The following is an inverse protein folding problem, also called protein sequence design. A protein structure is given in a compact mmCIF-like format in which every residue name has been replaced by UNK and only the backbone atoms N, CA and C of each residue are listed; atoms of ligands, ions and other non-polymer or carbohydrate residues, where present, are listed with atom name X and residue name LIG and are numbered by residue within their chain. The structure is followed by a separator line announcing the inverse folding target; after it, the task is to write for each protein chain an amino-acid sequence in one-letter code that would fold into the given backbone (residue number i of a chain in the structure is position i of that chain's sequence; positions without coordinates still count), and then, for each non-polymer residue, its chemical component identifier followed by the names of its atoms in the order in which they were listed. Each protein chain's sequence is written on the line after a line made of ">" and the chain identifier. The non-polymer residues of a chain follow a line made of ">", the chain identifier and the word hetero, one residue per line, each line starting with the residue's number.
data_IF_307128775418
#
_entry.id   IF_307128775418
#
_cell.length_a   1.000
_cell.length_b   1.000
_cell.length_c   1.000
_cell.angle_alpha   90.00
_cell.angle_beta   90.00
_cell.angle_gamma   90.00
#
_symmetry.space_group_name_H-M   'P 1'
#
loop_
_entity.id
_entity.type
_entity.pdbx_description
1 polymer ?
#
# COMPACT_ATOMS: atom_id res chain seq x y z
N UNK A 1 11.11 0.92 -1.56
CA UNK A 1 11.26 -0.94 -1.37
C UNK A 1 11.02 -1.55 -2.95
N UNK A 2 11.54 -2.54 -2.81
CA UNK A 2 11.99 -3.53 -4.31
C UNK A 2 10.54 -3.18 -5.47
N UNK A 3 9.10 -3.56 -4.76
CA UNK A 3 8.30 -3.65 -5.55
C UNK A 3 8.50 -2.57 -6.34
N UNK A 4 8.29 -1.37 -5.18
CA UNK A 4 7.62 0.33 -5.88
C UNK A 4 8.79 0.44 -6.97
N UNK A 5 9.85 0.16 -6.60
CA UNK A 5 11.23 0.43 -7.86
C UNK A 5 10.66 -0.18 -9.17
N UNK A 6 10.19 -1.42 -9.15
CA UNK A 6 10.13 -1.87 -10.30
C UNK A 6 8.45 -1.52 -11.30
N UNK A 7 7.67 -1.11 -10.26
CA UNK A 7 6.65 -0.35 -10.55
C UNK A 7 7.01 0.77 -11.46
N UNK A 8 7.29 1.82 -10.65
CA UNK A 8 7.88 2.66 -11.34
C UNK A 8 8.55 2.51 -12.39
N UNK A 9 9.23 2.08 -12.48
CA UNK A 9 10.03 1.23 -14.07
C UNK A 9 9.06 1.20 -15.28
N UNK A 10 8.16 0.53 -14.73
CA UNK A 10 7.32 -0.36 -15.49
C UNK A 10 6.29 0.82 -16.40
N UNK A 11 5.90 1.61 -15.27
CA UNK A 11 4.97 2.95 -15.29
C UNK A 11 5.80 3.93 -16.19
N UNK A 12 6.76 4.23 -16.59
CA UNK A 12 7.96 5.28 -17.08
C UNK A 12 7.93 4.55 -18.35
N UNK A 13 7.37 3.47 -19.03
CA UNK A 13 7.68 2.83 -20.08
C UNK A 13 6.36 2.34 -20.68
N UNK A 14 5.14 2.60 -19.93
CA UNK A 14 3.43 2.50 -20.31
C UNK A 14 3.51 0.67 -20.70
N UNK A 15 4.24 0.00 -20.15
CA UNK A 15 4.10 -1.53 -20.35
C UNK A 15 4.11 -2.26 -18.59
N UNK A 16 2.24 -2.59 -19.17
CA UNK A 16 2.15 -3.27 -17.66
C UNK A 16 2.42 -4.87 -17.46
N UNK A 17 3.41 -4.88 -16.54
CA UNK A 17 3.98 -6.57 -16.51
C UNK A 17 2.54 -6.85 -15.97
N UNK A 18 2.04 -7.94 -16.90
CA UNK A 18 1.25 -9.07 -16.36
C UNK A 18 1.67 -10.26 -15.36
N UNK A 19 2.95 -10.40 -14.75
CA UNK A 19 3.54 -10.96 -13.26
C UNK A 19 4.80 -10.02 -12.78
N UNK A 20 4.65 -9.89 -11.55
CA UNK A 20 5.57 -9.63 -10.87
C UNK A 20 6.05 -10.77 -9.71
N UNK A 21 7.16 -11.10 -9.90
CA UNK A 21 8.12 -12.17 -9.25
C UNK A 21 8.82 -11.36 -8.34
N UNK A 22 8.74 -12.17 -7.06
CA UNK A 22 9.85 -11.76 -6.06
C UNK A 22 10.29 -12.96 -5.65
N UNK A 23 11.21 -13.28 -4.45
CA UNK A 23 11.37 -14.73 -3.75
C UNK A 23 10.35 -14.85 -3.02
N UNK A 24 9.60 -14.29 -2.18
CA UNK A 24 8.31 -14.41 -1.51
C UNK A 24 7.28 -14.38 -2.31
N UNK A 25 7.14 -13.49 -2.78
CA UNK A 25 5.56 -13.43 -3.89
C UNK A 25 5.76 -13.88 -5.38
N UNK A 26 4.56 -13.79 -6.01
CA UNK A 26 4.17 -13.55 -7.36
C UNK A 26 2.84 -13.08 -7.27
N UNK A 27 2.56 -12.01 -8.06
CA UNK A 27 1.71 -11.27 -8.56
C UNK A 27 1.38 -11.36 -9.88
N UNK A 28 0.06 -11.86 -10.07
CA UNK A 28 -0.62 -12.27 -11.93
C UNK A 28 -1.74 -11.63 -11.80
N UNK A 29 -1.94 -10.81 -13.30
CA UNK A 29 -2.62 -9.96 -13.27
C UNK A 29 -3.51 -10.90 -14.54
N UNK A 30 -4.85 -10.66 -14.58
CA UNK A 30 -5.87 -11.63 -15.35
C UNK A 30 -5.38 -11.24 -16.56
N UNK A 31 -5.51 -10.41 -17.09
CA UNK A 31 -5.37 -9.29 -18.67
C UNK A 31 -4.36 -8.25 -18.98
N UNK A 32 -3.34 -9.04 -19.84
CA UNK A 32 -3.14 -7.71 -20.68
C UNK A 32 -3.55 -6.63 -20.96
N UNK A 33 -3.31 -5.77 -20.20
CA UNK A 33 -3.91 -4.11 -20.67
C UNK A 33 -2.62 -3.06 -20.95
N UNK A 34 -2.59 -2.42 -22.01
CA UNK A 34 -1.58 -1.24 -22.36
C UNK A 34 -1.58 -0.05 -20.72
N UNK A 35 -2.58 -0.38 -20.10
CA UNK A 35 -2.75 0.78 -18.87
C UNK A 35 -3.12 0.15 -17.73
N UNK A 36 -3.26 0.55 -16.58
CA UNK A 36 -3.71 -0.26 -15.51
C UNK A 36 -4.98 0.75 -15.19
N UNK A 37 -6.23 -0.05 -15.52
CA UNK A 37 -7.44 0.75 -15.11
C UNK A 37 -7.92 1.38 -13.84
N UNK A 38 -8.39 2.03 -13.73
CA UNK A 38 -8.76 2.93 -12.11
C UNK A 38 -9.11 1.66 -11.30
N UNK A 39 -10.19 1.00 -11.84
CA UNK A 39 -11.12 0.23 -11.09
C UNK A 39 -11.76 -1.17 -11.75
N UNK A 40 -11.44 -2.36 -11.20
CA UNK A 40 -11.77 -3.68 -11.90
C UNK A 40 -10.38 -4.56 -12.08
N UNK A 41 -9.11 -3.81 -11.97
CA UNK A 41 -8.06 -4.62 -12.38
C UNK A 41 -7.97 -5.80 -11.42
N UNK A 42 -8.01 -7.15 -11.21
CA UNK A 42 -7.88 -8.44 -10.62
C UNK A 42 -6.66 -8.78 -10.99
N UNK A 43 -5.96 -8.94 -9.55
CA UNK A 43 -4.50 -9.93 -10.17
C UNK A 43 -4.51 -10.74 -9.06
N UNK A 44 -3.98 -11.90 -9.14
CA UNK A 44 -3.75 -13.57 -8.41
C UNK A 44 -2.66 -12.91 -7.16
N UNK A 45 -2.42 -13.56 -5.97
CA UNK A 45 -1.56 -14.10 -5.32
C UNK A 45 -1.36 -15.18 -4.93
N UNK A 46 0.14 -16.11 -5.18
CA UNK A 46 0.50 -17.31 -5.69
C UNK A 46 -1.02 -18.45 -3.87
N UNK A 47 -1.22 -17.50 -2.94
CA UNK A 47 -1.89 -18.14 -2.39
C UNK A 47 -3.24 -17.63 -1.57
N UNK A 48 -3.70 -16.47 -2.33
CA UNK A 48 -5.23 -16.09 -2.71
C UNK A 48 -5.32 -15.60 -4.12
N UNK A 49 -6.88 -16.41 -3.94
CA UNK A 49 -7.68 -15.96 -5.06
C UNK A 49 -8.09 -14.46 -4.97
N UNK A 50 -8.98 -13.27 -6.19
CA UNK A 50 -9.30 -12.63 -6.03
C UNK A 50 -9.49 -11.18 -5.09
N UNK A 51 -8.12 -11.02 -5.70
CA UNK A 51 -7.57 -9.20 -4.87
C UNK A 51 -8.03 -8.56 -6.43
N UNK A 52 -8.23 -7.08 -6.14
CA UNK A 52 -8.53 -5.52 -6.99
C UNK A 52 -7.34 -4.75 -6.50
N UNK A 53 -6.85 -4.60 -7.69
CA UNK A 53 -5.81 -3.53 -7.35
C UNK A 53 -6.74 -2.19 -7.00
N UNK A 54 -6.11 -1.66 -6.45
CA UNK A 54 -6.54 -0.32 -5.52
C UNK A 54 -5.20 0.97 -6.06
N UNK A 55 -6.51 1.75 -6.58
CA UNK A 55 -6.21 3.16 -7.27
C UNK A 55 -5.93 4.42 -6.20
N UNK A 56 -4.68 4.70 -5.44
CA UNK A 56 -4.74 5.36 -4.61
C UNK A 56 -5.48 6.98 -4.60
N UNK A 57 -5.21 7.26 -5.65
CA UNK A 57 -5.79 9.00 -5.98
C UNK A 57 -7.54 8.84 -6.18
N UNK A 58 -7.71 7.79 -6.86
CA UNK A 58 -9.22 7.59 -6.57
C UNK A 58 -10.03 6.92 -5.59
N UNK A 59 -9.34 6.40 -4.48
CA UNK A 59 -10.03 6.02 -3.14
C UNK A 59 -9.56 7.24 -2.41
N UNK A 60 -8.85 8.18 -2.23
CA UNK A 60 -8.68 9.26 -1.94
C UNK A 60 -9.88 10.42 -2.09
N UNK A 61 -10.30 10.47 -3.45
CA UNK A 61 -11.24 11.08 -4.08
C UNK A 61 -12.69 10.66 -3.97
N UNK A 62 -12.61 9.50 -3.66
CA UNK A 62 -14.08 8.87 -3.01
C UNK A 62 -13.79 9.17 -1.42
N UNK A 63 -13.05 8.75 -0.72
CA UNK A 63 -13.24 9.14 0.63
C UNK A 63 -13.51 10.52 0.94
N UNK A 64 -13.18 11.79 -0.02
CA UNK A 64 -13.69 13.25 0.43
C UNK A 64 -15.31 13.07 -0.36
N UNK A 65 -15.40 12.76 -0.97
CA UNK A 65 -17.16 12.47 -1.84
C UNK A 65 -17.43 12.05 -0.71
N UNK A 66 -17.12 11.41 0.26
CA UNK A 66 -17.47 10.65 1.45
C UNK A 66 -18.16 11.74 2.51
N UNK A 67 -17.47 12.43 2.75
CA UNK A 67 -17.13 13.55 3.60
C UNK A 67 -15.88 12.80 4.74
N UNK A 68 -14.71 12.05 4.59
CA UNK A 68 -13.29 11.77 5.25
C UNK A 68 -12.29 12.72 4.28
N UNK A 69 -11.73 12.91 5.35
CA UNK A 69 -10.47 14.03 5.31
C UNK A 69 -9.12 12.94 5.13
N UNK A 70 -8.28 12.82 4.55
CA UNK A 70 -7.07 12.19 4.48
C UNK A 70 -6.22 12.84 5.18
N UNK A 71 -5.72 11.37 5.92
CA UNK A 71 -4.57 11.89 7.17
C UNK A 71 -3.29 11.32 6.83
N UNK A 72 -3.25 9.85 6.22
CA UNK A 72 -2.12 9.06 5.98
C UNK A 72 -2.43 8.41 4.75
N UNK A 73 -1.51 7.57 3.95
CA UNK A 73 -0.93 6.55 3.18
C UNK A 73 0.34 6.14 3.82
N UNK A 74 0.87 5.25 4.23
CA UNK A 74 2.13 4.62 4.66
C UNK A 74 2.47 3.52 4.19
N UNK A 75 3.76 3.05 3.79
CA UNK A 75 4.23 2.21 3.52
C UNK A 75 4.26 1.09 4.66
N UNK A 76 3.77 -0.51 4.40
CA UNK A 76 3.93 -1.21 5.69
C UNK A 76 5.37 -1.29 6.14
N UNK A 77 5.99 -1.40 5.23
CA UNK A 77 7.76 -1.35 5.59
C UNK A 77 8.36 -0.41 6.90
N UNK A 78 7.61 0.64 6.03
CA UNK A 78 8.09 2.05 6.38
C UNK A 78 7.75 2.18 8.00
N UNK A 79 5.72 2.15 8.09
CA UNK A 79 5.39 1.43 9.10
C UNK A 79 5.58 0.55 10.37
N UNK A 80 6.10 0.05 10.09
CA UNK A 80 6.95 -1.05 10.74
C UNK A 80 8.12 -0.61 11.69
N UNK A 81 8.94 -0.01 10.84
CA UNK A 81 10.49 0.71 10.94
C UNK A 81 10.27 2.13 12.13
N UNK A 82 9.53 2.59 11.96
CA UNK A 82 8.87 3.76 12.63
C UNK A 82 8.03 3.62 13.93
N UNK A 83 8.01 2.41 13.58
CA UNK A 83 7.17 1.62 15.21
C UNK A 83 7.86 0.54 16.05
N UNK A 84 8.74 -0.20 15.42
CA UNK A 84 10.02 -1.16 15.68
C UNK A 84 10.41 -0.75 16.95
N UNK A 85 10.85 0.04 17.32
CA UNK A 85 11.32 0.38 18.90
C UNK A 85 9.98 -0.07 19.92
N UNK A 86 9.03 -0.28 19.82
CA UNK A 86 7.55 -0.08 20.60
C UNK A 86 7.10 -1.26 20.54
N UNK A 87 7.04 -1.69 19.51
CA UNK A 87 6.55 -2.99 19.00
C UNK A 87 7.22 -4.62 18.78
N UNK A 88 8.32 -4.07 18.56
CA UNK A 88 8.93 -5.82 18.14
C UNK A 88 9.08 -6.92 18.69
N UNK A 89 9.00 -6.73 19.89
CA UNK A 89 9.15 -8.01 20.95
C UNK A 89 7.45 -8.30 20.94
N UNK A 90 6.44 -7.60 20.92
CA UNK A 90 5.15 -8.54 19.83
C UNK A 90 5.07 -9.35 19.08
N UNK A 91 5.71 -9.30 17.74
CA UNK A 91 6.01 -10.18 16.72
C UNK A 91 6.82 -10.95 16.69
N UNK A 92 6.19 -12.31 15.81
CA UNK A 92 7.11 -12.97 16.00
C UNK A 92 7.89 -13.35 14.25
N UNK A 93 8.38 -12.25 13.81
CA UNK A 93 8.56 -11.89 12.15
C UNK A 93 9.62 -11.62 12.11
N UNK A 94 10.59 -11.85 13.07
CA UNK A 94 12.14 -10.96 13.77
C UNK A 94 12.94 -12.36 14.17
N UNK A 95 14.15 -12.01 13.26
CA UNK A 95 15.37 -12.80 13.83
C UNK A 95 15.43 -12.65 15.45
N UNK A 96 16.48 -13.91 16.15
CA UNK A 96 16.88 -13.39 17.56
C UNK A 96 17.40 -12.21 17.34
N UNK A 97 17.76 -11.28 16.77
CA UNK A 97 18.42 -10.05 17.41
C UNK A 97 17.34 -8.69 16.87
N UNK A 98 15.96 -9.16 16.81
CA UNK A 98 14.65 -8.39 16.56
C UNK A 98 15.28 -7.66 15.54
N UNK A 99 15.59 -8.13 14.06
CA UNK A 99 15.39 -7.70 13.08
C UNK A 99 14.58 -8.28 11.92
N UNK A 100 13.66 -7.42 11.22
CA UNK A 100 12.77 -8.42 10.83
C UNK A 100 13.43 -9.51 9.26
N UNK A 101 12.95 -10.46 9.10
CA UNK A 101 13.48 -11.05 7.91
C UNK A 101 13.34 -10.65 7.05
N UNK A 102 14.29 -11.07 5.78
CA UNK A 102 14.38 -10.15 4.57
C UNK A 102 12.87 -10.66 3.87
N UNK A 103 13.24 -12.19 3.59
CA UNK A 103 11.23 -12.44 3.11
C UNK A 103 10.23 -11.75 3.97
N UNK A 104 10.12 -11.09 5.37
CA UNK A 104 8.88 -10.46 5.82
C UNK A 104 8.87 -9.26 5.20
N UNK A 105 9.92 -8.55 5.19
CA UNK A 105 10.16 -6.92 4.55
C UNK A 105 9.66 -7.40 2.97
N UNK A 106 9.49 -8.10 2.14
CA UNK A 106 9.66 -8.40 0.82
C UNK A 106 7.78 -8.30 0.64
N UNK A 107 7.08 -9.16 1.42
CA UNK A 107 6.08 -9.20 1.92
C UNK A 107 4.91 -7.96 2.25
N UNK A 108 5.81 -7.47 3.39
CA UNK A 108 5.32 -6.03 4.06
C UNK A 108 5.52 -4.79 3.01
N UNK A 109 6.26 -5.06 2.14
CA UNK A 109 6.37 -3.98 1.07
C UNK A 109 5.01 -3.80 0.40
N UNK A 110 4.26 -5.12 0.34
CA UNK A 110 3.23 -5.04 -0.66
C UNK A 110 1.69 -4.56 -0.34
N UNK A 111 1.57 -3.80 1.43
CA UNK A 111 0.92 -3.38 1.79
C UNK A 111 1.09 -2.05 2.32
N UNK A 112 0.09 -1.48 2.41
CA UNK A 112 -0.05 -0.17 2.78
C UNK A 112 -1.02 0.21 3.90
N UNK A 113 -0.32 0.81 5.06
CA UNK A 113 -1.37 1.45 6.00
C UNK A 113 -2.23 2.57 4.98
N UNK A 114 -3.85 2.96 5.46
CA UNK A 114 -4.13 4.03 5.07
C UNK A 114 -5.21 4.74 5.99
N UNK A 115 -5.29 5.66 6.68
CA UNK A 115 -5.98 6.71 7.76
C UNK A 115 -7.05 7.71 7.07
N UNK A 116 -7.96 7.61 7.18
CA UNK A 116 -9.19 8.56 7.04
C UNK A 116 -9.94 9.35 8.42
N UNK A 117 -10.18 10.04 8.30
CA UNK A 117 -10.40 10.92 9.66
C UNK A 117 -12.04 11.51 9.29
N UNK A 118 -13.22 11.10 9.80
CA UNK A 118 -14.47 12.07 9.65
C UNK A 118 -13.98 12.86 10.70
N UNK A 119 -14.19 14.17 9.81
CA UNK A 119 -14.41 15.25 10.56
C UNK A 119 -15.33 15.58 11.79
N UNK A 120 -14.52 16.45 12.96
CA UNK A 120 -16.10 16.65 13.93
C UNK A 120 -16.96 17.57 13.93
N UNK A 121 -18.39 17.52 13.16
CA UNK A 121 -19.02 18.74 13.18
C UNK A 121 -19.30 19.94 13.59
N UNK A 122 -18.58 19.92 14.67
CA UNK A 122 -19.01 20.83 15.85
C UNK A 122 -17.49 21.36 15.95
N UNK A 123 -16.18 20.94 15.32
CA UNK A 123 -14.77 21.38 15.33
C UNK A 123 -15.16 22.82 14.35
N UNK A 124 -15.20 24.27 14.81
CA UNK A 124 -14.74 25.40 13.82
C UNK A 124 -13.44 25.45 13.23
N UNK A 125 -13.11 25.73 12.62
CA UNK A 125 -11.98 25.82 11.68
C UNK A 125 -11.27 26.79 12.68
N UNK A 126 -10.14 26.68 13.07
CA UNK A 126 -9.34 27.76 13.05
C UNK A 126 -8.96 28.52 12.32
N UNK A 127 -9.46 29.64 12.79
CA UNK A 127 -9.55 31.47 11.76
C UNK A 127 -8.41 31.25 11.21
N UNK A 128 -8.19 31.33 10.08
CA UNK A 128 -7.61 32.23 9.51
C UNK A 128 -6.88 33.44 9.56
N UNK A 129 -5.66 34.00 10.68
CA UNK A 129 -5.30 35.51 10.43
C UNK A 129 -4.65 36.00 9.48
N UNK A 130 -4.84 36.97 8.97
CA UNK A 130 -4.42 37.27 7.29
C UNK A 130 -3.61 37.83 7.72
#
# INVERSE_FOLDING_TARGET
>A
AKYQKNVEAYHNKNIVPNCIRSESYMITFEIEEEKFPLFGKKYQLKFASDHSLVHFPSLIRLAREAGLEYVEIQNLTEFYDDNRPQFAGMMNLVDPRGRLLPRSYDVLGLYTTFIFQKPDPDVVPPIATP
#
